data_IF_685562876081
#
_entry.id   IF_685562876081
#
_cell.length_a   1.000
_cell.length_b   1.000
_cell.length_c   1.000
_cell.angle_alpha   90.00
_cell.angle_beta   90.00
_cell.angle_gamma   90.00
#
_symmetry.space_group_name_H-M   'P 1'
#
loop_
_entity.id
_entity.type
_entity.pdbx_description
1 polymer ?
#
# COMPACT_ATOMS: atom_id res chain seq x y z
N UNK A 1 20.61 7.71 -7.32
CA UNK A 1 19.57 6.53 -6.14
C UNK A 1 18.57 8.00 -5.67
N UNK A 2 17.34 7.87 -5.60
CA UNK A 2 16.60 8.57 -4.97
C UNK A 2 17.40 7.96 -3.18
N UNK A 3 16.99 8.88 -2.25
CA UNK A 3 17.35 8.91 -0.39
C UNK A 3 16.48 8.39 -0.40
N UNK A 4 17.18 7.57 0.53
CA UNK A 4 15.96 5.89 1.37
C UNK A 4 15.65 6.30 2.51
N UNK A 5 15.96 7.63 2.87
CA UNK A 5 15.10 8.39 4.02
C UNK A 5 14.02 9.04 3.51
N UNK A 6 13.60 9.55 2.43
CA UNK A 6 12.77 10.21 2.07
C UNK A 6 11.47 9.45 1.23
N UNK A 7 9.99 9.51 1.22
CA UNK A 7 9.22 8.65 0.68
C UNK A 7 8.23 10.12 0.50
N UNK A 8 8.16 10.20 -0.96
CA UNK A 8 7.08 10.81 -1.64
C UNK A 8 5.35 10.53 -1.63
N UNK A 9 4.80 10.88 -0.77
CA UNK A 9 3.34 10.41 -0.97
C UNK A 9 2.59 11.29 -1.96
N UNK A 10 2.44 10.26 -2.85
CA UNK A 10 1.82 10.89 -4.27
C UNK A 10 0.17 11.33 -4.34
N UNK A 11 -0.60 10.24 -3.38
CA UNK A 11 -2.09 10.30 -2.87
C UNK A 11 -2.42 11.24 -1.67
N UNK A 12 -1.50 12.55 -1.38
CA UNK A 12 -1.91 13.70 -0.31
C UNK A 12 -1.50 14.86 -1.40
N UNK A 13 -1.66 16.12 -1.00
CA UNK A 13 -1.39 17.66 -1.42
C UNK A 13 -0.93 17.82 0.07
N UNK A 14 -0.64 19.35 -0.14
CA UNK A 14 0.00 20.08 0.76
C UNK A 14 -0.94 20.69 1.94
N UNK A 15 -1.96 19.96 1.92
CA UNK A 15 -2.83 20.58 3.08
C UNK A 15 -2.60 19.99 4.08
N UNK A 16 -3.70 20.56 5.18
CA UNK A 16 -3.52 20.07 6.41
C UNK A 16 -4.49 18.21 6.71
N UNK A 17 -3.76 17.48 7.17
CA UNK A 17 -4.72 15.83 6.95
C UNK A 17 -4.01 15.30 8.17
N UNK A 18 -5.10 14.66 8.72
CA UNK A 18 -4.80 13.55 10.48
C UNK A 18 -3.78 12.80 10.22
N UNK A 19 -3.38 12.35 11.16
CA UNK A 19 -1.91 11.67 11.26
C UNK A 19 -1.87 10.30 10.56
N UNK A 20 -3.18 10.11 11.13
CA UNK A 20 -3.43 8.19 10.83
C UNK A 20 -3.87 7.93 9.87
N UNK A 21 -4.01 9.07 8.72
CA UNK A 21 -4.35 8.81 7.13
C UNK A 21 -3.24 9.16 6.59
N UNK A 22 -2.31 10.18 7.06
CA UNK A 22 -0.72 10.33 6.22
C UNK A 22 0.21 8.43 6.70
N UNK A 23 0.25 8.30 8.11
CA UNK A 23 0.45 6.85 7.68
C UNK A 23 -0.13 5.45 7.39
N UNK A 24 -1.07 5.56 6.59
CA UNK A 24 -2.30 4.62 5.97
C UNK A 24 -1.34 5.04 3.79
N UNK A 25 -1.25 6.48 3.93
CA UNK A 25 -0.99 6.88 2.87
C UNK A 25 0.52 6.96 2.64
N UNK A 26 1.64 6.53 3.69
CA UNK A 26 2.59 6.35 3.37
C UNK A 26 2.85 4.63 3.40
N UNK A 27 2.29 3.76 4.17
CA UNK A 27 2.43 2.68 4.45
C UNK A 27 2.05 2.02 2.81
N UNK A 28 0.70 2.50 2.17
CA UNK A 28 0.59 1.96 1.33
C UNK A 28 1.64 3.05 -0.29
N UNK A 29 2.10 3.49 -0.28
CA UNK A 29 2.93 4.00 -0.96
C UNK A 29 3.88 3.41 -1.26
N UNK A 30 4.21 3.08 0.01
CA UNK A 30 5.52 2.17 -0.12
C UNK A 30 5.37 0.63 -0.93
N UNK A 31 3.62 0.10 -0.61
CA UNK A 31 3.47 -1.08 -1.55
C UNK A 31 3.37 -0.49 -2.89
N UNK A 32 2.98 0.45 -3.11
CA UNK A 32 2.95 0.97 -4.51
C UNK A 32 4.39 0.84 -5.35
N UNK A 33 5.12 1.79 -4.81
CA UNK A 33 6.46 1.94 -5.17
C UNK A 33 7.12 0.60 -5.35
N UNK A 34 7.12 -0.30 -4.44
CA UNK A 34 7.98 -2.07 -4.46
C UNK A 34 6.93 -2.45 -6.04
N UNK A 35 5.46 -2.04 -5.96
CA UNK A 35 4.35 -2.47 -7.44
C UNK A 35 5.30 -2.19 -9.07
N UNK A 36 4.92 -0.98 -8.72
CA UNK A 36 5.37 -0.17 -9.58
C UNK A 36 6.79 0.14 -10.42
N UNK A 37 7.71 0.71 -8.98
CA UNK A 37 8.77 1.07 -9.55
C UNK A 37 9.68 -0.01 -9.60
N UNK A 38 9.74 -0.69 -8.97
CA UNK A 38 10.18 -2.03 -8.84
C UNK A 38 9.79 -3.65 -9.48
N UNK A 39 8.86 -3.05 -10.37
CA UNK A 39 8.09 -4.45 -10.57
C UNK A 39 7.73 -5.88 -9.66
N UNK A 40 7.79 -5.59 -8.53
CA UNK A 40 7.51 -6.61 -7.41
C UNK A 40 7.17 -7.89 -7.91
N UNK A 41 6.05 -7.70 -8.77
CA UNK A 41 4.71 -8.73 -8.50
C UNK A 41 5.16 -9.22 -10.46
N UNK A 42 5.90 -8.58 -11.02
CA UNK A 42 6.26 -9.50 -12.44
C UNK A 42 7.72 -9.26 -12.36
N UNK A 43 8.35 -8.93 -11.99
CA UNK A 43 10.20 -9.26 -11.42
C UNK A 43 10.64 -10.31 -11.32
N UNK A 44 11.86 -10.39 -10.51
CA UNK A 44 12.66 -11.23 -10.84
C UNK A 44 12.10 -12.14 -9.57
N UNK A 45 10.59 -12.26 -9.15
CA UNK A 45 10.64 -13.03 -7.57
C UNK A 45 10.65 -14.22 -8.20
N UNK A 46 10.72 -15.27 -7.33
CA UNK A 46 10.16 -16.65 -7.81
C UNK A 46 8.84 -16.69 -7.03
N UNK A 47 7.44 -15.87 -6.80
CA UNK A 47 6.41 -15.97 -6.36
C UNK A 47 5.98 -17.86 -6.30
N UNK A 48 6.58 -18.44 -7.13
CA UNK A 48 5.60 -19.88 -7.43
C UNK A 48 6.58 -20.46 -6.59
N UNK A 49 7.64 -20.22 -5.92
CA UNK A 49 8.60 -21.00 -4.80
C UNK A 49 7.99 -21.96 -4.17
N UNK A 50 6.76 -21.30 -3.22
CA UNK A 50 6.27 -22.35 -2.21
C UNK A 50 4.61 -21.94 -2.45
N UNK A 51 3.80 -22.43 -1.54
CA UNK A 51 2.51 -21.85 -1.14
C UNK A 51 2.45 -20.69 -0.48
N UNK A 52 3.40 -20.50 0.65
CA UNK A 52 3.34 -19.28 1.13
C UNK A 52 3.98 -17.80 0.56
N UNK A 53 4.86 -17.58 -0.51
CA UNK A 53 5.19 -16.86 -2.01
C UNK A 53 3.85 -16.92 -2.39
N UNK A 54 3.74 -17.46 -2.80
CA UNK A 54 2.07 -17.55 -4.16
C UNK A 54 0.85 -16.93 -3.44
N UNK A 55 0.72 -17.04 -1.70
CA UNK A 55 -0.56 -16.54 -0.86
C UNK A 55 0.29 -15.06 -0.83
N UNK A 56 1.33 -14.98 -0.76
CA UNK A 56 1.33 -13.45 -0.15
C UNK A 56 1.69 -12.62 -1.71
N UNK A 57 1.70 -12.93 -2.84
CA UNK A 57 1.79 -12.67 -4.07
C UNK A 57 0.39 -11.88 -4.44
N UNK A 58 -0.72 -12.91 -3.96
CA UNK A 58 -2.48 -12.96 -3.69
C UNK A 58 -2.55 -11.51 -2.88
N UNK A 59 -2.13 -11.66 -2.08
CA UNK A 59 -2.74 -10.59 -0.84
C UNK A 59 -2.02 -9.64 -1.15
N UNK A 60 -0.85 -9.40 -1.65
CA UNK A 60 -0.45 -7.96 -2.62
C UNK A 60 -0.90 -7.62 -3.07
N UNK A 61 -1.04 -8.02 -4.64
CA UNK A 61 -1.97 -7.64 -5.62
C UNK A 61 -3.48 -7.22 -4.67
N UNK A 62 -4.14 -8.21 -4.02
CA UNK A 62 -5.47 -7.85 -3.25
C UNK A 62 -4.96 -6.28 -3.15
N UNK A 63 -4.37 -6.09 -2.18
CA UNK A 63 -4.21 -4.86 -0.97
C UNK A 63 -3.38 -3.74 -1.86
N UNK A 64 -2.88 -4.24 -2.96
CA UNK A 64 -2.86 -2.67 -4.20
C UNK A 64 -3.91 -2.10 -4.88
N UNK A 65 -4.16 -3.39 -5.46
CA UNK A 65 -5.97 -3.29 -6.10
C UNK A 65 -6.90 -2.15 -5.00
N UNK A 66 -6.94 -2.98 -3.44
CA UNK A 66 -7.68 -2.09 -3.04
C UNK A 66 -7.58 -0.25 -2.25
N UNK A 67 -6.39 -0.64 -2.17
CA UNK A 67 -5.80 1.24 -2.43
C UNK A 67 -5.84 2.49 -3.44
N UNK A 68 -5.66 1.96 -4.80
CA UNK A 68 -6.26 2.06 -5.69
C UNK A 68 -7.56 2.37 -5.64
N UNK A 69 -8.20 1.64 -6.03
CA UNK A 69 -9.95 2.36 -5.36
C UNK A 69 -10.35 3.27 -3.95
N UNK A 70 -9.91 2.96 -2.96
CA UNK A 70 -9.91 3.61 -1.48
C UNK A 70 -9.47 5.32 -1.95
N UNK A 71 -8.37 5.34 -2.86
CA UNK A 71 -7.69 6.87 -3.28
C UNK A 71 -8.57 7.43 -4.49
N UNK A 72 -8.94 6.67 -5.32
CA UNK A 72 -10.11 7.20 -5.53
C UNK A 72 -11.38 7.45 -5.34
N UNK A 73 -11.81 6.84 -4.35
CA UNK A 73 -12.75 7.06 -3.62
C UNK A 73 -12.62 8.24 -2.67
N UNK A 74 -11.62 8.46 -2.55
CA UNK A 74 -11.19 9.72 -1.36
C UNK A 74 -11.23 10.70 -2.29
N UNK A 75 -10.65 10.79 -3.47
CA UNK A 75 -10.94 12.05 -4.31
C UNK A 75 -12.14 11.90 -5.02
N UNK A 76 -13.18 11.24 -4.87
CA UNK A 76 -14.58 11.18 -4.85
C UNK A 76 -15.36 12.06 -4.02
N UNK A 77 -15.46 12.22 -3.18
CA UNK A 77 -15.99 11.98 -1.94
C UNK A 77 -15.14 12.19 -0.53
N UNK A 78 -15.16 14.15 -0.38
CA UNK A 78 -14.74 14.82 0.82
C UNK A 78 -14.82 14.35 1.94
N UNK A 79 -16.10 13.53 2.32
CA UNK A 79 -16.45 12.90 3.95
C UNK A 79 -16.38 11.63 3.80
N UNK A 80 -15.43 10.78 4.11
CA UNK A 80 -14.97 9.78 4.18
C UNK A 80 -15.22 9.64 5.79
N UNK A 81 -16.11 9.36 6.60
CA UNK A 81 -16.65 8.87 7.76
C UNK A 81 -16.45 8.19 8.32
N UNK A 82 -16.34 8.00 9.92
CA UNK A 82 -15.95 7.10 10.34
C UNK A 82 -15.95 5.54 9.98
N UNK A 83 -16.79 5.00 9.22
CA UNK A 83 -16.68 3.84 8.58
C UNK A 83 -15.51 3.25 7.47
N UNK A 84 -14.87 4.26 7.30
CA UNK A 84 -13.12 3.48 6.55
C UNK A 84 -12.30 3.62 7.77
N UNK A 85 -12.23 3.69 9.06
CA UNK A 85 -11.76 3.71 9.65
C UNK A 85 -11.34 2.44 10.19
N UNK A 86 -12.20 1.46 10.34
CA UNK A 86 -11.90 -0.17 10.72
C UNK A 86 -11.34 -0.68 9.15
N UNK A 87 -11.58 -0.49 8.46
CA UNK A 87 -11.69 -1.21 6.94
C UNK A 87 -9.89 -0.84 6.95
N UNK A 88 -9.45 0.52 6.61
CA UNK A 88 -8.42 1.48 6.72
C UNK A 88 -7.26 0.56 7.94
N UNK A 89 -7.89 0.15 9.28
CA UNK A 89 -6.63 -0.49 10.41
C UNK A 89 -6.87 -1.63 9.52
N UNK A 90 -8.03 -2.69 9.26
CA UNK A 90 -7.98 -3.85 8.47
C UNK A 90 -6.54 -4.15 7.90
N UNK A 91 -6.81 -3.37 6.62
CA UNK A 91 -5.52 -3.37 5.36
C UNK A 91 -4.45 -3.52 5.92
N UNK A 92 -4.04 -2.04 6.87
CA UNK A 92 -2.52 -1.25 7.34
C UNK A 92 -1.89 -2.86 7.99
N UNK A 93 -2.91 -3.71 9.15
CA UNK A 93 -2.74 -4.82 9.78
C UNK A 93 -1.87 -5.86 8.40
N UNK A 94 -2.99 -6.27 7.94
CA UNK A 94 -2.61 -7.25 6.37
C UNK A 94 -1.43 -6.87 5.63
N UNK A 95 -0.65 -5.46 5.29
CA UNK A 95 0.11 -5.05 4.97
C UNK A 95 1.51 -5.11 5.48
N UNK A 96 1.83 -5.04 6.85
CA UNK A 96 2.19 -5.00 7.93
C UNK A 96 2.48 -6.67 8.24
N UNK A 97 1.64 -7.57 8.19
CA UNK A 97 1.92 -8.63 8.33
C UNK A 97 2.64 -9.52 6.99
N UNK A 98 2.49 -8.84 5.82
CA UNK A 98 3.31 -9.35 4.62
C UNK A 98 4.40 -8.00 4.42
N UNK A 99 5.13 -7.64 5.31
CA UNK A 99 6.31 -6.44 5.08
C UNK A 99 7.63 -7.45 4.53
N UNK A 100 7.67 -8.69 5.19
CA UNK A 100 8.76 -9.87 4.78
C UNK A 100 8.64 -10.35 3.78
N UNK A 101 7.53 -10.10 3.12
CA UNK A 101 7.64 -10.36 1.44
C UNK A 101 7.75 -9.14 0.39
N UNK A 102 7.94 -7.56 1.17
CA UNK A 102 8.20 -6.25 0.55
C UNK A 102 9.78 -6.02 0.30
N UNK A 103 10.74 -7.08 0.35
CA UNK A 103 11.53 -7.31 0.07
C UNK A 103 11.71 -7.28 -1.11
N UNK A 104 13.17 -6.54 -1.98
CA UNK A 104 13.94 -7.09 -3.46
C UNK A 104 15.18 -7.19 -2.98
#
# INVERSE_FOLDING_TARGET
>A
MQPSNLLKIESLDQDWRDKDTVMLHACFQLLKDCVEEEQLLTGHIDWDADARHRAAKIELQALYDWWLQRVDKENACDALDAVCYEEDTAMLLRLVQLRWALWT
#
